data_IF_927759414759
#
_entry.id   IF_927759414759
#
_cell.length_a   1.000
_cell.length_b   1.000
_cell.length_c   1.000
_cell.angle_alpha   90.00
_cell.angle_beta   90.00
_cell.angle_gamma   90.00
#
_symmetry.space_group_name_H-M   'P 1'
#
loop_
_entity.id
_entity.type
_entity.pdbx_description
1 polymer ?
#
# COMPACT_ATOMS: atom_id res chain seq x y z
N UNK A 1 65.08 55.88 -34.68
CA UNK A 1 64.98 57.32 -34.96
C UNK A 1 66.16 58.07 -34.24
N UNK A 2 66.17 58.19 -33.06
CA UNK A 2 66.96 59.20 -32.11
C UNK A 2 68.33 59.01 -32.25
N UNK A 3 68.65 57.81 -32.07
CA UNK A 3 70.05 57.42 -32.44
C UNK A 3 70.54 57.42 -33.60
N UNK A 4 70.32 57.53 -34.42
CA UNK A 4 70.68 57.65 -35.77
C UNK A 4 70.68 59.14 -35.92
N UNK A 5 69.64 59.88 -35.66
CA UNK A 5 70.18 61.52 -35.66
C UNK A 5 71.15 61.71 -34.69
N UNK A 6 71.44 60.99 -33.29
CA UNK A 6 72.73 61.22 -32.20
C UNK A 6 73.68 61.25 -32.45
N UNK A 7 73.62 60.19 -33.39
CA UNK A 7 75.17 59.66 -34.53
C UNK A 7 75.56 60.59 -35.75
N UNK A 8 75.10 61.13 -36.47
CA UNK A 8 74.68 62.14 -37.42
C UNK A 8 74.76 63.56 -36.91
N UNK A 9 75.00 63.75 -35.58
CA UNK A 9 74.63 65.15 -35.37
C UNK A 9 76.35 65.87 -34.63
N UNK A 10 76.80 67.00 -35.18
CA UNK A 10 77.74 67.59 -34.70
C UNK A 10 77.41 68.46 -33.59
N UNK A 11 76.88 67.77 -32.63
CA UNK A 11 76.35 68.66 -31.71
C UNK A 11 78.04 68.82 -30.46
N UNK A 12 77.86 69.51 -29.60
CA UNK A 12 78.40 69.79 -28.24
C UNK A 12 78.91 68.41 -27.16
N UNK A 13 79.86 68.79 -26.58
CA UNK A 13 79.81 67.91 -25.70
C UNK A 13 78.53 67.41 -24.62
N UNK A 14 78.28 68.43 -24.24
CA UNK A 14 76.85 68.28 -23.27
C UNK A 14 75.53 68.06 -23.83
N UNK A 15 75.34 68.44 -25.22
CA UNK A 15 74.20 67.80 -25.68
C UNK A 15 74.42 66.80 -25.95
N UNK A 16 75.43 65.91 -26.40
CA UNK A 16 75.44 64.42 -26.69
C UNK A 16 75.46 63.37 -25.68
N UNK A 17 75.70 63.96 -24.02
CA UNK A 17 75.81 63.49 -22.82
C UNK A 17 74.15 63.09 -22.81
N UNK A 18 73.45 64.36 -23.00
CA UNK A 18 71.52 64.60 -22.51
C UNK A 18 70.94 63.72 -23.84
N UNK A 19 71.27 63.79 -24.29
CA UNK A 19 70.87 62.57 -25.71
C UNK A 19 71.16 61.15 -25.31
N UNK A 20 72.38 60.64 -24.87
CA UNK A 20 73.12 59.37 -24.32
C UNK A 20 71.86 59.06 -23.13
N UNK A 21 72.01 59.56 -22.58
CA UNK A 21 71.00 59.87 -21.11
C UNK A 21 69.48 59.05 -21.17
N UNK A 22 69.18 59.94 -22.38
CA UNK A 22 67.90 59.91 -23.09
C UNK A 22 67.75 58.22 -23.38
N UNK A 23 68.61 58.00 -24.13
CA UNK A 23 68.66 56.78 -25.07
C UNK A 23 68.73 55.24 -24.17
N UNK A 24 69.29 55.91 -22.88
CA UNK A 24 69.79 54.59 -22.03
C UNK A 24 68.20 55.02 -20.93
N UNK A 25 67.26 55.76 -20.76
CA UNK A 25 66.19 55.77 -20.06
C UNK A 25 65.11 54.93 -21.17
N UNK A 26 65.22 55.45 -22.09
CA UNK A 26 63.98 54.51 -23.60
C UNK A 26 64.55 53.09 -23.39
N UNK A 27 65.94 52.50 -23.14
CA UNK A 27 66.51 51.38 -23.34
C UNK A 27 66.14 50.76 -21.99
N UNK A 28 66.11 51.51 -20.33
CA UNK A 28 65.40 51.13 -19.59
C UNK A 28 63.96 50.52 -19.42
N UNK A 29 63.52 51.76 -20.22
CA UNK A 29 61.75 51.62 -20.72
C UNK A 29 61.56 50.27 -20.86
N UNK A 30 61.62 50.55 -22.20
CA UNK A 30 61.74 49.26 -23.23
C UNK A 30 62.11 47.58 -22.59
N UNK A 31 63.39 47.44 -21.54
CA UNK A 31 63.65 46.47 -20.99
C UNK A 31 62.57 46.04 -19.85
N UNK A 32 61.74 47.01 -19.37
CA UNK A 32 60.88 47.22 -17.75
C UNK A 32 59.71 46.84 -18.82
N UNK A 33 59.11 47.37 -20.17
CA UNK A 33 57.92 46.66 -20.70
C UNK A 33 58.26 45.22 -21.34
N UNK A 34 59.01 44.69 -21.44
CA UNK A 34 58.95 43.36 -21.86
C UNK A 34 59.28 42.72 -20.80
N UNK A 35 59.72 42.98 -19.62
CA UNK A 35 59.44 42.12 -18.34
C UNK A 35 58.04 42.47 -18.17
N UNK A 36 57.47 43.41 -17.80
CA UNK A 36 56.18 43.44 -17.56
C UNK A 36 55.14 42.91 -18.54
N UNK A 37 55.55 42.86 -19.66
CA UNK A 37 54.27 41.84 -21.06
C UNK A 37 54.90 40.56 -20.52
N UNK A 38 55.89 39.83 -20.13
CA UNK A 38 56.56 38.64 -20.52
C UNK A 38 55.47 38.02 -18.69
N UNK A 39 55.92 38.93 -17.22
CA UNK A 39 55.11 38.45 -16.37
C UNK A 39 53.35 38.75 -16.30
N UNK A 40 52.56 39.10 -17.36
CA UNK A 40 51.34 39.74 -17.94
C UNK A 40 51.04 38.13 -18.55
N UNK A 41 51.46 37.40 -19.42
CA UNK A 41 51.71 36.35 -19.91
C UNK A 41 51.32 35.30 -18.86
N UNK A 42 52.39 35.03 -18.14
CA UNK A 42 52.21 34.29 -16.88
C UNK A 42 51.22 34.46 -15.68
N UNK A 43 50.73 35.47 -16.00
CA UNK A 43 49.55 35.75 -14.75
C UNK A 43 48.10 35.11 -15.56
N UNK A 44 48.25 35.73 -16.80
CA UNK A 44 47.10 35.23 -17.86
C UNK A 44 47.04 33.86 -18.38
N UNK A 45 48.14 32.74 -17.89
CA UNK A 45 48.69 31.39 -18.59
C UNK A 45 47.61 30.78 -16.42
N UNK A 46 48.57 31.64 -15.81
CA UNK A 46 48.16 31.11 -14.28
C UNK A 46 46.04 31.29 -14.13
N UNK A 47 45.56 32.47 -14.77
CA UNK A 47 44.12 32.67 -14.41
C UNK A 47 43.35 31.97 -14.93
N UNK A 48 43.89 31.61 -16.56
CA UNK A 48 43.14 30.68 -17.53
C UNK A 48 43.06 29.22 -16.65
N UNK A 49 44.17 28.41 -16.39
CA UNK A 49 43.93 27.52 -15.43
C UNK A 49 43.18 27.48 -14.22
N UNK A 50 42.82 28.51 -13.35
CA UNK A 50 42.16 28.75 -12.38
C UNK A 50 40.98 28.84 -12.61
N UNK A 51 40.04 29.36 -14.18
CA UNK A 51 39.15 29.42 -14.57
C UNK A 51 38.53 28.22 -15.40
N UNK A 52 39.55 27.11 -15.83
CA UNK A 52 39.24 25.85 -16.24
C UNK A 52 38.84 25.46 -14.99
N UNK A 53 40.06 25.04 -14.24
CA UNK A 53 39.50 24.53 -12.77
C UNK A 53 37.72 24.66 -11.83
N UNK A 54 37.54 26.10 -12.12
CA UNK A 54 36.48 26.55 -11.33
C UNK A 54 35.24 25.92 -12.02
N UNK A 55 35.48 25.82 -13.76
CA UNK A 55 34.40 25.33 -14.62
C UNK A 55 34.24 24.25 -13.89
N UNK A 56 35.43 23.34 -14.10
CA UNK A 56 35.33 21.79 -13.74
C UNK A 56 34.55 21.67 -12.33
N UNK A 57 34.62 22.20 -11.40
CA UNK A 57 34.14 22.01 -10.04
C UNK A 57 32.82 22.32 -10.17
N UNK A 58 32.09 23.04 -10.95
CA UNK A 58 30.86 23.72 -11.54
C UNK A 58 29.82 22.74 -12.13
N UNK A 59 30.96 22.12 -12.73
CA UNK A 59 29.69 21.06 -13.80
C UNK A 59 30.32 19.84 -12.82
N UNK A 60 31.28 19.51 -11.80
CA UNK A 60 31.02 18.47 -11.23
C UNK A 60 29.93 18.56 -10.03
N UNK A 61 29.44 19.68 -9.69
CA UNK A 61 28.40 20.13 -8.79
C UNK A 61 27.03 20.17 -9.45
N UNK A 62 26.93 21.02 -10.36
CA UNK A 62 25.53 20.71 -11.05
C UNK A 62 25.27 19.12 -11.63
N UNK A 63 26.29 17.63 -11.40
CA UNK A 63 26.30 16.61 -11.71
C UNK A 63 25.96 15.94 -10.54
N UNK A 64 26.18 16.48 -9.38
CA UNK A 64 26.42 15.77 -8.01
C UNK A 64 24.44 16.25 -7.32
N UNK A 65 24.26 18.28 -7.91
CA UNK A 65 22.96 17.93 -7.81
C UNK A 65 21.69 17.46 -8.14
N UNK A 66 22.10 17.38 -9.92
CA UNK A 66 21.26 16.70 -10.57
C UNK A 66 21.14 14.98 -9.92
N UNK A 67 22.18 14.44 -9.45
CA UNK A 67 21.99 12.88 -9.46
C UNK A 67 21.41 12.98 -8.07
N UNK A 68 21.20 14.20 -6.78
CA UNK A 68 20.67 14.39 -5.73
C UNK A 68 18.66 14.47 -5.59
N UNK A 69 18.61 15.30 -6.90
CA UNK A 69 17.52 15.23 -7.41
C UNK A 69 16.65 13.86 -7.77
N UNK A 70 17.36 13.55 -8.67
CA UNK A 70 16.68 12.17 -9.06
C UNK A 70 16.99 11.07 -8.13
N UNK A 71 17.20 10.90 -6.55
CA UNK A 71 17.32 10.36 -5.75
C UNK A 71 16.30 10.90 -4.71
N UNK A 72 16.43 12.12 -4.23
CA UNK A 72 14.90 12.49 -4.20
C UNK A 72 13.75 12.24 -4.69
N UNK A 73 13.63 12.32 -5.79
CA UNK A 73 12.29 12.23 -6.58
C UNK A 73 11.96 10.90 -6.14
N UNK A 74 12.85 9.42 -6.48
CA UNK A 74 12.51 8.24 -5.90
C UNK A 74 12.16 8.19 -4.49
N UNK A 75 13.16 8.54 -3.83
CA UNK A 75 12.78 8.95 -2.10
C UNK A 75 11.00 9.01 -2.06
N UNK A 76 10.74 10.26 -3.02
CA UNK A 76 9.19 10.60 -2.88
C UNK A 76 8.70 10.15 -3.31
N UNK A 77 8.67 9.01 -4.26
CA UNK A 77 7.30 8.37 -4.90
C UNK A 77 7.44 6.96 -3.97
N UNK A 78 8.58 7.17 -2.91
CA UNK A 78 8.57 5.72 -2.25
C UNK A 78 7.80 6.19 -0.88
N UNK A 79 8.06 7.07 -0.24
CA UNK A 79 7.27 7.83 0.77
C UNK A 79 6.23 8.20 0.55
N UNK A 80 5.45 8.22 -0.68
CA UNK A 80 3.78 8.42 -1.15
C UNK A 80 3.16 7.48 -0.77
N UNK A 81 3.96 6.01 -1.48
CA UNK A 81 3.93 4.42 -1.57
C UNK A 81 3.48 4.02 -0.27
N UNK A 82 4.34 4.52 0.66
CA UNK A 82 4.51 4.02 2.40
C UNK A 82 3.19 5.16 3.06
N UNK A 83 3.29 5.83 2.80
CA UNK A 83 1.97 6.57 3.17
C UNK A 83 0.58 6.10 2.78
N UNK A 84 0.39 6.28 1.22
CA UNK A 84 -0.68 5.18 1.12
C UNK A 84 -1.05 3.59 2.31
N UNK A 85 -0.11 2.77 1.47
CA UNK A 85 0.11 1.91 2.43
C UNK A 85 -0.16 2.08 4.23
N UNK A 86 0.18 3.16 4.98
CA UNK A 86 -0.63 2.96 6.27
C UNK A 86 -1.34 3.43 5.69
N UNK A 87 -2.13 4.52 5.65
CA UNK A 87 -3.73 5.20 4.88
C UNK A 87 -4.70 3.64 4.94
N UNK A 88 -4.28 2.68 3.82
CA UNK A 88 -5.09 1.31 3.87
C UNK A 88 -4.49 0.49 5.15
N UNK A 89 -4.21 0.69 6.02
CA UNK A 89 -3.70 -0.22 7.24
C UNK A 89 -4.64 0.31 8.07
N UNK A 90 -4.46 1.77 8.39
CA UNK A 90 -5.26 2.35 9.23
C UNK A 90 -7.36 2.62 9.20
N UNK A 91 -7.72 2.28 8.04
CA UNK A 91 -8.73 2.18 7.36
C UNK A 91 -9.20 0.88 8.07
N UNK A 92 -8.65 -0.29 7.79
CA UNK A 92 -8.58 -1.90 7.73
C UNK A 92 -8.85 -2.15 9.38
N UNK A 93 -7.72 -1.76 10.34
CA UNK A 93 -7.94 -1.20 11.58
C UNK A 93 -8.81 -0.84 12.06
N UNK A 94 -9.31 0.41 11.51
CA UNK A 94 -10.67 0.34 11.88
C UNK A 94 -12.20 -0.34 11.78
N UNK A 95 -11.64 -0.71 10.75
CA UNK A 95 -13.18 -1.98 10.68
C UNK A 95 -12.96 -3.24 11.76
N UNK A 96 -11.62 -3.39 11.56
CA UNK A 96 -11.46 -4.60 12.69
C UNK A 96 -11.59 -4.77 14.00
N UNK A 97 -11.87 -3.32 14.31
CA UNK A 97 -11.68 -2.92 15.75
C UNK A 97 -13.26 -2.42 16.34
N UNK A 98 -13.58 -2.47 14.94
CA UNK A 98 -15.58 -2.70 15.11
C UNK A 98 -16.10 -4.03 15.54
N UNK A 99 -15.41 -4.94 15.51
CA UNK A 99 -15.69 -6.68 15.32
C UNK A 99 -15.17 -6.72 16.67
N UNK A 100 -15.88 -7.68 17.52
CA UNK A 100 -15.81 -7.99 19.08
C UNK A 100 -14.23 -8.78 18.94
N UNK A 101 -13.97 -8.75 20.16
CA UNK A 101 -12.90 -9.34 20.49
C UNK A 101 -12.49 -10.91 20.14
N UNK A 102 -11.52 -11.53 19.27
CA UNK A 102 -11.72 -13.04 18.28
C UNK A 102 -11.51 -13.72 20.21
N UNK A 103 -10.60 -13.73 21.12
CA UNK A 103 -11.11 -14.71 22.08
C UNK A 103 -12.00 -14.40 23.00
N UNK A 104 -13.07 -13.56 23.27
CA UNK A 104 -13.62 -13.21 23.84
C UNK A 104 -15.31 -14.30 22.82
N UNK A 105 -14.87 -13.83 21.62
CA UNK A 105 -16.01 -14.44 20.77
C UNK A 105 -15.59 -16.31 21.01
N UNK A 106 -14.42 -16.69 20.97
CA UNK A 106 -14.33 -18.26 20.88
C UNK A 106 -14.68 -18.36 22.20
N UNK A 107 -14.25 -17.89 23.18
CA UNK A 107 -14.83 -18.92 24.54
C UNK A 107 -16.31 -18.54 24.62
N UNK A 108 -17.27 -17.44 24.41
CA UNK A 108 -18.43 -17.50 24.31
C UNK A 108 -19.27 -18.55 23.34
N UNK A 109 -18.47 -19.16 22.16
CA UNK A 109 -18.97 -20.30 21.29
C UNK A 109 -18.08 -21.77 21.91
N UNK A 110 -17.29 -21.56 23.02
CA UNK A 110 -16.89 -23.21 23.77
C UNK A 110 -17.80 -23.15 24.37
N UNK A 111 -18.03 -22.08 25.11
CA UNK A 111 -19.46 -22.23 26.14
C UNK A 111 -20.82 -22.70 26.15
N UNK A 112 -20.97 -22.54 24.79
CA UNK A 112 -22.42 -22.52 23.96
C UNK A 112 -22.30 -23.79 23.31
N UNK A 113 -21.28 -24.69 22.86
CA UNK A 113 -21.21 -26.05 22.26
C UNK A 113 -21.27 -27.09 23.70
N UNK A 114 -21.12 -26.62 25.05
CA UNK A 114 -20.69 -27.47 26.29
C UNK A 114 -22.33 -27.00 26.16
N UNK A 115 -22.89 -26.43 26.41
CA UNK A 115 -24.49 -26.16 26.99
C UNK A 115 -25.22 -26.96 25.61
N UNK A 116 -25.06 -26.86 24.92
CA UNK A 116 -25.69 -27.01 23.95
C UNK A 116 -25.78 -29.00 23.77
N UNK A 117 -24.19 -29.47 24.01
CA UNK A 117 -24.20 -30.77 24.18
C UNK A 117 -24.57 -31.39 25.52
N UNK A 118 -24.98 -30.70 26.75
CA UNK A 118 -25.22 -30.89 27.83
C UNK A 118 -26.90 -30.81 27.21
N UNK A 119 -27.81 -30.02 26.76
CA UNK A 119 -29.11 -30.01 26.56
C UNK A 119 -29.05 -31.35 25.52
N UNK A 120 -28.57 -31.92 24.50
CA UNK A 120 -28.59 -32.82 23.77
C UNK A 120 -28.66 -34.30 24.75
N UNK A 121 -27.34 -34.51 25.68
CA UNK A 121 -27.52 -35.34 26.73
C UNK A 121 -28.82 -35.59 27.22
N UNK A 122 -29.16 -34.58 27.66
CA UNK A 122 -30.53 -34.26 28.56
C UNK A 122 -31.88 -34.88 27.83
N UNK A 123 -31.82 -34.12 26.52
CA UNK A 123 -33.00 -34.74 25.90
C UNK A 123 -32.85 -36.20 25.58
N UNK A 124 -31.40 -36.62 25.29
CA UNK A 124 -31.96 -38.39 24.67
C UNK A 124 -32.28 -38.71 26.11
N UNK A 125 -31.50 -38.54 27.31
CA UNK A 125 -32.29 -39.38 28.24
C UNK A 125 -33.99 -38.99 28.88
N UNK A 126 -34.19 -37.81 28.78
CA UNK A 126 -35.90 -37.98 28.59
C UNK A 126 -36.38 -38.70 27.48
N UNK A 127 -35.95 -38.43 26.31
CA UNK A 127 -36.78 -39.27 25.20
C UNK A 127 -36.65 -41.07 25.70
N UNK A 128 -35.32 -41.35 26.37
CA UNK A 128 -35.10 -42.81 26.64
C UNK A 128 -36.28 -42.90 28.15
N UNK A 129 -36.38 -42.33 28.94
CA UNK A 129 -37.39 -42.50 30.03
C UNK A 129 -38.98 -42.18 29.32
N UNK A 130 -38.79 -41.52 28.44
CA UNK A 130 -40.33 -41.45 27.93
C UNK A 130 -40.51 -42.73 26.75
N UNK A 131 -39.81 -43.24 26.16
CA UNK A 131 -40.01 -44.44 25.97
C UNK A 131 -39.88 -45.95 26.52
N UNK A 132 -39.06 -45.79 28.30
CA UNK A 132 -39.49 -46.63 28.86
C UNK A 132 -40.84 -46.60 29.56
N UNK A 133 -41.49 -45.32 29.66
CA UNK A 133 -43.03 -45.21 30.15
C UNK A 133 -43.65 -46.06 29.14
N UNK A 134 -43.29 -45.57 27.75
CA UNK A 134 -45.00 -46.08 26.50
C UNK A 134 -44.52 -47.49 26.66
N UNK A 135 -42.76 -48.38 27.00
CA UNK A 135 -43.24 -49.73 26.90
C UNK A 135 -43.68 -50.18 28.25
N UNK A 136 -43.56 -49.79 29.53
CA UNK A 136 -44.49 -49.90 30.58
C UNK A 136 -46.44 -49.93 30.50
N UNK A 137 -46.59 -48.85 29.65
CA UNK A 137 -47.86 -48.62 29.31
C UNK A 137 -48.29 -49.34 28.14
N UNK A 138 -47.61 -50.40 27.65
CA UNK A 138 -47.79 -50.97 26.46
C UNK A 138 -48.33 -52.46 27.67
N UNK A 139 -47.26 -52.89 28.35
CA UNK A 139 -47.28 -53.94 29.41
C UNK A 139 -49.10 -54.06 29.35
N UNK A 140 -49.16 -53.11 30.46
CA UNK A 140 -50.52 -52.84 31.12
C UNK A 140 -51.34 -52.63 30.38
N UNK A 141 -51.13 -52.27 28.99
CA UNK A 141 -52.66 -52.42 28.39
C UNK A 141 -52.91 -54.11 27.44
N UNK A 142 -51.58 -54.43 27.48
CA UNK A 142 -51.78 -55.97 27.00
C UNK A 142 -52.26 -57.03 28.46
N UNK A 143 -51.72 -56.79 29.88
CA UNK A 143 -52.48 -57.21 30.64
C UNK A 143 -53.77 -57.08 31.36
N UNK A 144 -54.13 -55.80 30.55
CA UNK A 144 -56.02 -55.08 30.28
C UNK A 144 -56.44 -56.32 29.77
N UNK A 145 -56.17 -56.32 28.69
CA UNK A 145 -56.71 -57.20 27.18
C UNK A 145 -56.78 -58.67 27.79
N UNK A 146 -55.61 -58.92 28.33
CA UNK A 146 -55.88 -60.17 28.69
C UNK A 146 -56.52 -60.88 30.06
N UNK A 147 -57.09 -59.54 31.00
CA UNK A 147 -57.82 -59.87 32.34
C UNK A 147 -58.88 -59.85 31.49
N UNK A 148 -59.46 -58.50 30.66
CA UNK A 148 -60.89 -58.63 29.83
C UNK A 148 -60.94 -60.33 29.13
N UNK A 149 -59.79 -60.83 28.46
CA UNK A 149 -60.15 -61.67 27.86
C UNK A 149 -60.70 -62.89 28.46
N UNK A 150 -60.01 -63.05 29.67
CA UNK A 150 -60.29 -64.12 31.23
C UNK A 150 -61.69 -63.66 31.15
N UNK A 151 -62.38 -62.21 31.79
CA UNK A 151 -63.51 -61.83 32.41
C UNK A 151 -64.33 -62.43 31.06
N UNK A 152 -64.58 -61.94 30.21
CA UNK A 152 -65.42 -62.51 28.95
C UNK A 152 -65.52 -63.72 28.72
N UNK A 153 -66.27 -64.25 29.30
CA UNK A 153 -67.04 -65.67 29.03
C UNK A 153 -67.69 -65.83 27.87
N UNK A 154 -67.70 -65.27 27.03
CA UNK A 154 -67.86 -65.42 25.56
C UNK A 154 -67.00 -65.27 24.22
N UNK A 155 -66.38 -66.49 24.40
CA UNK A 155 -66.15 -67.18 23.15
C UNK A 155 -66.44 -68.86 22.80
N UNK A 156 -67.39 -69.22 23.44
CA UNK A 156 -67.94 -70.09 22.20
C UNK A 156 -68.41 -69.82 21.30
N UNK A 157 -67.53 -70.19 20.15
CA UNK A 157 -67.78 -69.83 18.80
C UNK A 157 -68.04 -68.71 18.20
N UNK A 158 -67.68 -68.22 16.94
CA UNK A 158 -68.27 -67.93 15.79
C UNK A 158 -67.02 -67.07 14.94
N UNK A 159 -66.78 -68.42 14.22
CA UNK A 159 -66.99 -67.51 12.69
C UNK A 159 -65.69 -66.51 11.92
N UNK A 160 -65.57 -67.21 10.67
CA UNK A 160 -64.65 -65.88 9.99
C UNK A 160 -65.17 -65.05 9.06
N UNK A 161 -64.34 -64.36 9.14
CA UNK A 161 -64.10 -63.41 7.79
C UNK A 161 -64.60 -61.79 7.48
N UNK A 162 -64.38 -61.21 6.89
CA UNK A 162 -64.60 -60.20 5.75
C UNK A 162 -64.76 -58.60 6.10
N UNK A 163 -63.43 -57.95 6.09
CA UNK A 163 -63.39 -56.88 5.71
C UNK A 163 -64.66 -55.44 5.72
N UNK A 164 -64.41 -54.42 5.80
CA UNK A 164 -64.36 -53.33 5.10
C UNK A 164 -65.47 -52.41 5.36
N UNK A 165 -64.65 -50.50 5.42
CA UNK A 165 -65.87 -49.80 5.57
C UNK A 165 -66.92 -49.53 6.52
N UNK A 166 -66.88 -47.89 6.98
CA UNK A 166 -66.64 -46.95 6.37
C UNK A 166 -66.27 -45.72 7.23
N UNK A 167 -65.92 -44.52 6.99
CA UNK A 167 -65.73 -42.86 7.26
C UNK A 167 -65.53 -42.70 8.95
N UNK A 168 -65.01 -41.39 8.54
CA UNK A 168 -64.30 -40.13 8.32
C UNK A 168 -64.55 -39.67 9.08
N UNK A 169 -63.74 -38.59 9.72
CA UNK A 169 -63.08 -37.30 10.19
C UNK A 169 -61.72 -36.86 9.82
N UNK A 170 -61.06 -35.90 8.73
CA UNK A 170 -60.83 -34.69 9.17
C UNK A 170 -59.64 -33.88 9.20
N UNK A 171 -59.36 -33.93 8.48
CA UNK A 171 -57.96 -33.14 7.87
C UNK A 171 -57.98 -32.15 7.72
N UNK A 172 -58.14 -30.96 8.65
CA UNK A 172 -57.80 -29.82 8.33
C UNK A 172 -56.36 -28.88 9.07
N UNK A 173 -55.66 -28.42 7.96
CA UNK A 173 -55.05 -27.04 8.65
C UNK A 173 -53.37 -27.30 9.70
N UNK A 174 -52.54 -27.91 8.71
CA UNK A 174 -51.35 -27.56 8.67
C UNK A 174 -51.03 -25.94 8.07
N UNK A 175 -51.51 -24.89 9.42
CA UNK A 175 -51.65 -23.17 9.00
C UNK A 175 -49.71 -23.25 9.19
N UNK A 176 -48.98 -22.92 8.20
CA UNK A 176 -47.61 -22.89 7.97
C UNK A 176 -48.01 -20.97 8.43
N UNK A 177 -46.92 -20.30 8.64
CA UNK A 177 -46.87 -18.92 8.40
C UNK A 177 -46.56 -17.88 9.99
N UNK A 178 -45.64 -16.70 10.28
CA UNK A 178 -44.97 -16.23 9.26
C UNK A 178 -43.05 -16.03 10.03
N UNK A 179 -42.60 -16.91 8.65
CA UNK A 179 -41.44 -16.11 8.74
C UNK A 179 -41.23 -15.06 8.49
N UNK A 180 -41.63 -13.39 9.01
CA UNK A 180 -40.79 -12.61 8.75
C UNK A 180 -40.94 -11.38 9.53
N UNK A 181 -39.75 -11.01 10.04
CA UNK A 181 -39.95 -9.30 9.74
C UNK A 181 -38.03 -9.17 10.36
N UNK A 182 -37.57 -8.67 9.30
CA UNK A 182 -36.61 -7.94 9.26
C UNK A 182 -35.13 -8.14 9.70
N UNK A 183 -33.63 -7.48 8.40
CA UNK A 183 -34.27 -6.32 8.01
C UNK A 183 -32.81 -6.53 6.61
N UNK A 184 -33.44 -5.67 5.33
CA UNK A 184 -32.65 -5.61 4.19
C UNK A 184 -31.38 -5.31 4.72
N UNK A 185 -30.16 -6.08 4.65
CA UNK A 185 -28.99 -5.65 4.37
C UNK A 185 -29.29 -4.86 2.64
N UNK A 186 -29.66 -3.60 2.86
CA UNK A 186 -29.16 -2.83 1.87
C UNK A 186 -27.98 -2.76 1.73
N UNK A 187 -27.11 -2.98 0.48
CA UNK A 187 -25.73 -2.90 0.32
C UNK A 187 -25.63 -1.43 -0.03
N UNK A 188 -24.99 -0.12 1.07
CA UNK A 188 -25.07 0.78 0.86
C UNK A 188 -24.28 0.96 -0.39
N UNK A 189 -24.65 1.47 -1.36
CA UNK A 189 -23.80 1.97 -2.37
C UNK A 189 -22.79 2.57 -2.35
N UNK A 190 -21.65 2.51 -3.05
CA UNK A 190 -20.34 2.71 -2.46
C UNK A 190 -20.03 4.09 -2.40
N UNK A 191 -20.21 4.88 -1.38
CA UNK A 191 -20.10 5.96 -1.10
C UNK A 191 -18.78 6.95 -2.09
N UNK A 192 -18.87 7.81 -3.37
CA UNK A 192 -18.01 8.58 -3.77
C UNK A 192 -17.97 8.87 -3.30
N UNK A 193 -16.45 9.23 -2.38
CA UNK A 193 -16.00 9.77 -1.50
C UNK A 193 -15.33 10.78 -2.84
N UNK A 194 -15.93 11.89 -2.92
CA UNK A 194 -16.05 13.16 -4.28
C UNK A 194 -14.22 12.79 -4.04
N UNK A 195 -13.44 12.74 -4.95
CA UNK A 195 -12.23 13.31 -5.05
C UNK A 195 -11.69 15.07 -5.48
N UNK A 196 -12.18 15.35 -3.56
CA UNK A 196 -11.14 17.17 -3.69
C UNK A 196 -9.42 16.74 -4.53
N UNK A 197 -10.13 17.89 -5.66
CA UNK A 197 -9.19 18.14 -6.34
C UNK A 197 -7.45 17.62 -5.68
N UNK A 198 -7.15 17.04 -6.47
CA UNK A 198 -5.48 17.31 -6.64
C UNK A 198 -4.80 16.86 -7.97
N UNK A 199 -5.09 17.32 -9.23
CA UNK A 199 -5.45 17.28 -10.59
C UNK A 199 -4.00 15.93 -10.96
N UNK A 200 -4.74 15.64 -11.68
CA UNK A 200 -3.63 14.55 -12.18
C UNK A 200 -2.48 15.18 -13.32
N UNK A 201 -1.40 15.58 -12.55
CA UNK A 201 -0.15 16.19 -13.24
C UNK A 201 -0.47 14.97 -14.93
N UNK A 202 -0.67 14.67 -15.46
CA UNK A 202 -0.91 14.70 -16.98
C UNK A 202 0.80 14.22 -17.13
N UNK A 203 1.89 14.12 -16.82
CA UNK A 203 3.44 13.73 -17.45
C UNK A 203 3.14 12.33 -17.48
N UNK A 204 2.19 11.48 -18.20
CA UNK A 204 2.98 10.09 -19.44
C UNK A 204 4.40 10.58 -19.90
N UNK A 205 5.40 10.85 -19.24
CA UNK A 205 6.87 10.60 -20.13
C UNK A 205 7.17 9.16 -19.77
N UNK A 206 6.54 8.59 -21.30
CA UNK A 206 7.36 7.54 -21.54
C UNK A 206 9.08 7.99 -21.87
N UNK A 207 9.45 7.33 -20.96
CA UNK A 207 11.01 7.03 -21.22
C UNK A 207 11.76 5.98 -22.25
N UNK A 208 11.09 6.27 -23.67
CA UNK A 208 11.50 5.57 -24.65
C UNK A 208 13.08 5.57 -24.47
N UNK A 209 13.56 4.70 -24.10
CA UNK A 209 15.25 3.97 -24.27
C UNK A 209 15.06 3.70 -25.54
N UNK A 210 15.77 4.64 -26.38
CA UNK A 210 16.04 4.45 -27.71
C UNK A 210 17.46 3.92 -27.40
N UNK A 211 17.78 2.55 -28.14
CA UNK A 211 18.77 1.95 -28.41
C UNK A 211 19.89 2.73 -28.81
N UNK A 212 21.44 2.60 -28.75
CA UNK A 212 22.37 2.95 -29.97
C UNK A 212 22.45 2.28 -31.33
N UNK A 213 22.00 2.70 -32.31
CA UNK A 213 22.30 2.07 -33.58
C UNK A 213 23.58 3.04 -34.11
N UNK A 214 24.60 2.45 -34.26
CA UNK A 214 26.08 1.98 -35.08
C UNK A 214 25.81 3.01 -36.21
N UNK A 215 26.99 4.30 -36.25
CA UNK A 215 27.23 4.75 -37.12
C UNK A 215 29.17 4.37 -37.29
N UNK A 216 29.47 3.85 -38.29
CA UNK A 216 30.78 3.75 -38.82
C UNK A 216 31.58 5.03 -39.10
#
# INVERSE_FOLDING_TARGET
KTFIKWCNSNDGPETSQAMHDRLLAQLAQCEFDRKKSDFYAKVMEQELKNYAAISDAIEAGIEMAKTQIDQSKHNLVLAKKIRKNRMQYDVLAKIINQQPDRKQTVQQLELLKEELDMLKENKADLERQLEQKKKDFSVLMHSIVELQNKLDPTDSAMAPGTSSSATQEEATEAAEVPANVDEKMACDEPVVIEEEDDAPSSDNDEVILSSPEKLN
#
